data_IF_858698422366
#
_entry.id   IF_858698422366
#
_cell.length_a   1.000
_cell.length_b   1.000
_cell.length_c   1.000
_cell.angle_alpha   90.00
_cell.angle_beta   90.00
_cell.angle_gamma   90.00
#
_symmetry.space_group_name_H-M   'P 1'
#
loop_
_entity.id
_entity.type
_entity.pdbx_description
1 polymer ?
#
# COMPACT_ATOMS: atom_id res chain seq x y z
N UNK A 1 -5.13 -2.92 -10.17
CA UNK A 1 -3.63 -3.16 -11.06
C UNK A 1 -3.19 -2.29 -11.97
N UNK A 2 -4.17 -2.24 -13.51
CA UNK A 2 -3.35 -1.87 -14.41
C UNK A 2 -3.43 -0.27 -14.36
N UNK A 3 -4.05 0.73 -13.38
CA UNK A 3 -4.45 2.05 -13.42
C UNK A 3 -2.76 1.76 -11.88
N UNK A 4 -2.55 1.47 -11.16
CA UNK A 4 -2.01 1.56 -9.80
C UNK A 4 -0.02 1.55 -11.00
N UNK A 5 0.07 0.48 -11.93
CA UNK A 5 1.01 0.06 -13.08
C UNK A 5 1.43 1.56 -13.57
N UNK A 6 0.12 2.63 -14.04
CA UNK A 6 0.24 3.32 -14.54
C UNK A 6 0.44 4.78 -13.96
N UNK A 7 0.67 4.85 -12.64
CA UNK A 7 0.26 5.54 -11.48
C UNK A 7 1.23 5.96 -10.55
N UNK A 8 1.70 4.50 -10.03
CA UNK A 8 2.35 4.31 -9.07
C UNK A 8 3.99 3.78 -9.68
N UNK A 9 4.79 4.02 -9.15
CA UNK A 9 6.55 3.26 -9.15
C UNK A 9 6.20 2.11 -9.46
N UNK A 10 5.07 0.92 -8.51
CA UNK A 10 5.44 -0.21 -9.18
C UNK A 10 3.67 -0.82 -8.69
N UNK A 11 3.19 -1.93 -9.30
CA UNK A 11 2.27 -2.37 -8.70
C UNK A 11 2.06 -4.04 -8.31
N UNK A 12 1.45 -4.37 -7.29
CA UNK A 12 1.57 -5.70 -6.79
C UNK A 12 -0.04 -6.68 -6.59
N UNK A 13 0.46 -7.63 -7.46
CA UNK A 13 -0.84 -8.92 -7.30
C UNK A 13 -0.15 -9.97 -6.31
N UNK A 14 -1.44 -10.08 -5.27
CA UNK A 14 -1.37 -11.29 -4.37
C UNK A 14 -2.08 -12.35 -5.07
N UNK A 15 -1.65 -13.51 -4.69
CA UNK A 15 -1.60 -14.97 -5.14
C UNK A 15 -1.20 -15.90 -5.75
N UNK A 16 -1.84 -17.37 -6.42
CA UNK A 16 -3.10 -18.10 -6.02
C UNK A 16 -3.76 -18.00 -4.74
N UNK A 17 -4.47 -17.42 -4.16
CA UNK A 17 -5.05 -17.36 -2.91
C UNK A 17 -6.60 -18.75 -3.03
N UNK A 18 -6.20 -20.07 -2.98
CA UNK A 18 -7.33 -20.65 -2.99
C UNK A 18 -8.43 -20.37 -1.68
N UNK A 19 -9.86 -19.87 -2.44
CA UNK A 19 -10.87 -19.22 -1.67
C UNK A 19 -12.28 -20.12 -1.66
N UNK A 20 -12.98 -20.53 -0.43
CA UNK A 20 -14.50 -21.28 -0.77
C UNK A 20 -15.47 -20.10 -1.51
N UNK A 21 -15.86 -20.01 -2.51
CA UNK A 21 -16.92 -19.53 -2.95
C UNK A 21 -18.03 -20.01 -3.27
N UNK A 22 -19.07 -19.41 -3.21
CA UNK A 22 -20.75 -20.16 -3.42
C UNK A 22 -20.93 -20.02 -5.26
N UNK A 23 -20.61 -21.15 -5.33
CA UNK A 23 -20.83 -20.95 -7.13
C UNK A 23 -22.77 -21.80 -7.00
N UNK A 24 -23.42 -21.25 -8.18
CA UNK A 24 -24.48 -21.96 -8.65
C UNK A 24 -24.24 -23.35 -9.63
N UNK A 25 -25.05 -24.54 -8.87
CA UNK A 25 -24.52 -25.80 -9.63
C UNK A 25 -25.79 -26.48 -9.98
N UNK A 26 -26.12 -27.09 -11.65
CA UNK A 26 -27.49 -27.52 -11.54
C UNK A 26 -27.32 -29.06 -10.96
N UNK A 27 -28.04 -29.44 -9.80
CA UNK A 27 -28.52 -30.48 -9.59
C UNK A 27 -29.30 -30.86 -9.93
N UNK A 28 -29.33 -32.85 -9.55
CA UNK A 28 -30.81 -33.36 -9.73
C UNK A 28 -31.72 -32.77 -8.88
N UNK A 29 -32.63 -32.09 -9.47
CA UNK A 29 -33.71 -31.58 -8.90
C UNK A 29 -33.97 -30.12 -8.93
N UNK A 30 -33.09 -28.99 -9.49
CA UNK A 30 -32.67 -28.01 -9.62
C UNK A 30 -31.23 -27.05 -9.44
N UNK A 31 -31.47 -25.78 -9.30
CA UNK A 31 -30.00 -25.04 -9.34
C UNK A 31 -30.29 -25.36 -7.47
N UNK A 32 -28.86 -25.51 -6.97
CA UNK A 32 -27.99 -25.69 -5.47
C UNK A 32 -26.75 -24.50 -5.80
N UNK A 33 -26.93 -23.88 -4.48
CA UNK A 33 -25.41 -23.34 -4.31
C UNK A 33 -24.71 -24.30 -3.65
N UNK A 34 -23.21 -24.21 -4.32
CA UNK A 34 -22.43 -25.67 -3.67
C UNK A 34 -21.33 -24.50 -3.13
N UNK A 35 -20.28 -25.26 -2.27
CA UNK A 35 -18.79 -24.13 -2.15
C UNK A 35 -17.97 -24.75 -3.27
N UNK A 36 -17.43 -24.08 -3.54
CA UNK A 36 -16.35 -24.28 -4.90
C UNK A 36 -14.62 -23.62 -4.67
N UNK A 37 -14.04 -24.40 -4.23
CA UNK A 37 -12.47 -23.67 -4.02
C UNK A 37 -12.00 -22.76 -5.33
N UNK A 38 -11.73 -21.85 -5.26
CA UNK A 38 -11.25 -21.02 -6.30
C UNK A 38 -10.34 -20.38 -6.18
N UNK A 39 -9.29 -20.42 -7.10
CA UNK A 39 -7.92 -19.46 -7.04
C UNK A 39 -8.32 -18.50 -7.44
N UNK A 40 -7.96 -17.63 -6.04
CA UNK A 40 -8.30 -16.02 -6.75
C UNK A 40 -6.96 -15.47 -6.49
N UNK A 41 -7.04 -14.06 -7.41
CA UNK A 41 -5.91 -13.15 -7.52
C UNK A 41 -6.45 -11.51 -6.84
N UNK A 42 -5.87 -11.32 -6.08
CA UNK A 42 -6.12 -10.23 -5.23
C UNK A 42 -5.25 -8.44 -5.32
N UNK A 43 -5.45 -7.50 -5.93
CA UNK A 43 -4.79 -6.20 -6.29
C UNK A 43 -4.75 -6.29 -4.47
N UNK A 44 -3.18 -5.94 -4.65
CA UNK A 44 -2.33 -5.08 -3.31
C UNK A 44 -2.50 -3.88 -3.26
N UNK A 45 -2.83 -3.05 -2.35
CA UNK A 45 -2.76 -1.80 -2.53
C UNK A 45 -1.27 -1.13 -2.34
N UNK A 46 -0.54 -0.10 -3.10
CA UNK A 46 0.82 0.33 -2.99
C UNK A 46 1.04 0.81 -1.83
N UNK A 47 -0.11 1.61 -1.19
CA UNK A 47 0.72 2.38 0.05
C UNK A 47 0.31 0.98 1.35
N UNK A 48 -0.24 0.04 0.87
CA UNK A 48 -0.27 -0.94 2.30
C UNK A 48 0.92 -2.07 2.28
N UNK A 49 1.54 -2.10 0.87
CA UNK A 49 2.70 -2.75 0.97
C UNK A 49 4.45 -2.40 0.87
N UNK A 50 4.96 -2.99 1.95
CA UNK A 50 6.09 -2.92 2.19
C UNK A 50 7.24 -4.22 2.32
N UNK A 51 8.55 -3.78 1.83
CA UNK A 51 9.66 -4.15 1.44
C UNK A 51 10.83 -3.96 2.68
N UNK A 52 11.85 -4.84 2.52
CA UNK A 52 13.04 -4.46 3.20
C UNK A 52 13.88 -3.48 1.88
N UNK A 53 14.66 -2.48 2.14
CA UNK A 53 15.34 -1.89 1.25
C UNK A 53 16.10 -2.28 0.68
N UNK A 54 16.88 -3.64 0.82
CA UNK A 54 18.23 -4.06 0.91
C UNK A 54 17.77 -5.12 -0.70
N UNK A 55 16.78 -5.33 -1.02
CA UNK A 55 16.53 -6.70 -1.63
C UNK A 55 16.23 -5.89 -3.38
N UNK A 56 16.76 -6.53 -4.36
CA UNK A 56 16.25 -6.67 -5.83
C UNK A 56 15.05 -7.14 -6.03
N UNK A 57 14.56 -8.05 -5.36
CA UNK A 57 13.35 -9.97 -5.76
C UNK A 57 12.73 -9.70 -4.00
N UNK A 58 11.38 -9.44 -4.49
CA UNK A 58 10.66 -9.75 -3.53
C UNK A 58 10.44 -11.11 -2.75
N UNK A 59 10.75 -12.13 -3.62
CA UNK A 59 11.14 -13.49 -3.02
C UNK A 59 11.63 -13.80 -2.08
N UNK A 60 12.89 -12.83 -2.18
CA UNK A 60 14.31 -13.40 -1.37
C UNK A 60 14.47 -11.82 0.04
N UNK A 61 13.86 -11.47 0.11
CA UNK A 61 13.55 -10.68 1.36
C UNK A 61 12.39 -10.33 2.00
N UNK A 62 12.30 -9.77 3.44
CA UNK A 62 10.96 -9.85 4.05
C UNK A 62 10.18 -8.73 3.13
N UNK A 63 8.78 -9.41 3.43
CA UNK A 63 7.62 -8.24 2.73
C UNK A 63 6.33 -8.55 4.08
N UNK A 64 5.96 -7.18 3.85
CA UNK A 64 4.56 -6.53 4.70
C UNK A 64 3.46 -6.24 3.89
N UNK A 65 2.33 -6.56 4.34
CA UNK A 65 1.14 -6.34 4.32
C UNK A 65 0.15 -5.88 5.09
N UNK A 66 -0.25 -4.07 5.13
CA UNK A 66 -1.18 -3.57 6.32
C UNK A 66 -2.23 -4.05 5.74
N UNK A 67 -3.03 -4.81 6.76
CA UNK A 67 -4.89 -4.87 6.80
C UNK A 67 -5.38 -4.01 7.63
N UNK A 68 -6.41 -3.66 7.36
CA UNK A 68 -7.18 -2.77 8.27
C UNK A 68 -8.54 -3.93 8.65
N UNK A 69 -8.40 -4.75 9.87
CA UNK A 69 -9.58 -5.59 10.21
C UNK A 69 -10.48 -4.65 11.13
N UNK A 70 -11.85 -5.06 10.52
CA UNK A 70 -12.79 -5.13 11.94
C UNK A 70 -13.01 -5.87 12.67
N UNK A 71 -13.39 -5.61 13.98
CA UNK A 71 -14.14 -6.44 14.88
C UNK A 71 -14.78 -7.87 14.48
N UNK A 72 -15.47 -8.21 13.53
CA UNK A 72 -16.08 -9.31 12.75
C UNK A 72 -15.13 -9.77 12.39
N UNK A 73 -14.44 -8.90 11.69
CA UNK A 73 -13.25 -9.98 11.03
C UNK A 73 -12.11 -10.95 12.02
N UNK A 74 -11.81 -10.19 12.84
CA UNK A 74 -11.14 -10.65 14.19
C UNK A 74 -11.99 -12.19 14.56
N UNK A 75 -13.10 -12.28 14.68
CA UNK A 75 -13.99 -12.75 15.50
C UNK A 75 -14.45 -14.25 14.38
N UNK A 76 -14.45 -13.93 13.41
CA UNK A 76 -14.53 -14.89 12.06
C UNK A 76 -13.40 -15.67 12.17
N UNK A 77 -11.92 -15.13 12.74
CA UNK A 77 -10.94 -15.88 12.61
C UNK A 77 -10.89 -16.83 13.88
N UNK A 78 -11.65 -16.74 14.66
CA UNK A 78 -12.00 -17.92 15.82
C UNK A 78 -11.76 -19.01 15.37
N UNK A 79 -11.24 -19.85 15.48
CA UNK A 79 -11.61 -21.65 15.55
C UNK A 79 -10.97 -21.88 13.86
N UNK A 80 -10.37 -20.93 13.34
CA UNK A 80 -9.60 -21.53 12.22
C UNK A 80 -8.28 -21.83 12.19
N UNK A 81 -7.73 -22.77 11.73
CA UNK A 81 -6.59 -23.29 11.95
C UNK A 81 -5.75 -22.50 11.62
N UNK A 82 -4.39 -22.58 12.58
CA UNK A 82 -3.04 -21.72 12.07
C UNK A 82 -3.62 -20.47 12.69
N UNK A 83 -4.53 -20.44 13.41
CA UNK A 83 -4.87 -18.80 13.96
C UNK A 83 -4.73 -19.11 15.84
N UNK A 84 -4.26 -18.59 16.75
CA UNK A 84 -4.08 -18.49 18.02
C UNK A 84 -5.32 -17.57 18.45
N UNK A 85 -6.28 -19.18 18.90
CA UNK A 85 -7.57 -17.98 19.57
C UNK A 85 -7.69 -17.57 20.50
N UNK A 86 -6.97 -17.63 21.71
CA UNK A 86 -6.57 -16.90 23.27
C UNK A 86 -5.84 -15.57 22.51
N UNK A 87 -4.54 -15.19 21.83
CA UNK A 87 -4.36 -13.93 21.60
C UNK A 87 -5.54 -12.67 20.94
N UNK A 88 -6.25 -13.54 20.33
CA UNK A 88 -7.31 -13.08 19.05
C UNK A 88 -8.56 -12.36 20.43
N UNK A 89 -8.88 -13.00 21.66
CA UNK A 89 -9.66 -13.28 22.31
C UNK A 89 -9.51 -11.83 23.49
N UNK A 90 -7.78 -11.93 23.67
CA UNK A 90 -7.37 -10.61 24.09
C UNK A 90 -7.61 -9.47 23.71
N UNK A 91 -7.31 -9.60 22.27
CA UNK A 91 -7.44 -8.49 21.46
C UNK A 91 -8.52 -7.75 21.57
N UNK A 92 -9.61 -8.41 21.37
CA UNK A 92 -11.59 -8.00 21.31
C UNK A 92 -11.52 -7.76 22.43
N UNK A 93 -11.19 -7.78 23.72
CA UNK A 93 -10.94 -7.51 24.77
C UNK A 93 -10.57 -6.07 25.04
N UNK A 94 -9.74 -5.94 24.33
CA UNK A 94 -9.10 -4.55 24.14
C UNK A 94 -9.49 -4.03 22.81
N UNK A 95 -10.45 -3.90 22.15
CA UNK A 95 -10.61 -3.89 20.86
C UNK A 95 -10.65 -2.18 21.10
N UNK A 96 -10.19 -1.79 20.03
CA UNK A 96 -9.95 0.12 20.04
C UNK A 96 -8.85 0.83 20.71
N UNK A 97 -7.95 0.13 21.56
CA UNK A 97 -6.84 0.53 22.46
C UNK A 97 -5.26 0.11 21.42
N UNK A 98 -5.69 -0.65 19.97
CA UNK A 98 -4.47 -0.89 19.78
C UNK A 98 -4.20 -0.29 18.66
N UNK A 99 -3.17 0.08 18.15
CA UNK A 99 -2.68 0.88 17.20
C UNK A 99 -0.80 0.89 16.93
N UNK A 100 -0.44 1.09 15.89
CA UNK A 100 0.96 1.14 16.10
C UNK A 100 1.77 2.85 15.38
N UNK A 101 2.05 2.95 16.75
CA UNK A 101 2.65 4.75 16.73
C UNK A 101 2.97 4.97 15.67
N UNK A 102 3.85 4.11 14.42
CA UNK A 102 3.96 5.03 13.28
C UNK A 102 3.11 4.51 12.08
N UNK A 103 1.86 4.37 12.24
CA UNK A 103 0.57 4.34 11.57
C UNK A 103 0.45 5.59 11.69
N UNK A 104 0.58 6.05 12.49
CA UNK A 104 -0.64 7.77 12.38
C UNK A 104 0.38 8.38 11.34
N UNK A 105 1.16 8.74 11.20
CA UNK A 105 2.09 9.39 10.47
C UNK A 105 1.64 8.77 8.87
N UNK A 106 1.74 7.80 8.90
CA UNK A 106 1.02 6.80 7.57
C UNK A 106 -0.28 7.38 7.18
N UNK A 107 -0.95 7.09 8.11
CA UNK A 107 -2.53 7.99 7.36
C UNK A 107 -2.54 8.84 7.63
N UNK A 108 -1.85 10.21 8.36
CA UNK A 108 -2.01 11.28 7.74
C UNK A 108 -1.38 11.67 6.46
N UNK A 109 -0.41 10.87 6.01
CA UNK A 109 0.23 11.14 4.21
C UNK A 109 -0.77 10.54 3.81
N UNK A 110 -1.20 9.76 4.18
CA UNK A 110 -2.64 8.95 3.21
C UNK A 110 -3.64 10.14 2.90
N UNK A 111 -3.94 10.61 3.85
CA UNK A 111 -5.32 11.74 3.66
C UNK A 111 -4.75 13.17 2.79
N UNK A 112 -3.56 12.91 3.04
CA UNK A 112 -3.09 14.55 2.69
C UNK A 112 -3.45 14.50 0.97
N UNK A 113 -2.85 12.95 0.13
CA UNK A 113 -2.98 12.64 -0.74
C UNK A 113 -4.46 12.06 -1.48
N UNK A 114 -5.00 11.35 -0.21
CA UNK A 114 -6.80 10.99 -0.79
C UNK A 114 -7.43 11.53 -1.06
N UNK A 115 -7.93 12.81 0.13
CA UNK A 115 -8.59 13.50 0.26
C UNK A 115 -9.86 13.01 1.39
N UNK A 116 -9.30 12.20 2.14
CA UNK A 116 -10.03 11.16 3.25
C UNK A 116 -9.96 11.84 4.20
N UNK A 117 -10.84 11.71 5.08
CA UNK A 117 -10.81 11.80 6.31
C UNK A 117 -11.21 9.91 6.96
N UNK A 118 -9.51 9.99 7.60
CA UNK A 118 -9.50 8.27 7.71
C UNK A 118 -9.94 8.59 9.93
N UNK A 119 -9.66 9.79 9.98
CA UNK A 119 -10.37 9.99 11.48
C UNK A 119 -11.59 9.22 11.85
N UNK A 120 -12.85 9.57 11.28
CA UNK A 120 -14.42 9.05 11.26
C UNK A 120 -14.07 7.63 11.52
N UNK A 121 -13.54 6.39 10.90
CA UNK A 121 -13.46 5.52 10.57
C UNK A 121 -12.71 4.22 11.48
N UNK A 122 -11.89 5.20 12.37
CA UNK A 122 -10.47 4.97 13.26
C UNK A 122 -10.71 3.99 14.41
N UNK A 123 -12.24 4.46 14.86
CA UNK A 123 -12.73 3.73 15.66
C UNK A 123 -13.01 1.91 15.68
N UNK A 124 -13.49 1.30 14.94
CA UNK A 124 -13.80 0.67 14.65
C UNK A 124 -12.71 -0.53 13.66
N UNK A 125 -11.83 -0.16 13.86
CA UNK A 125 -10.77 -1.03 12.48
C UNK A 125 -9.31 -1.10 13.27
N UNK A 126 -8.78 -2.20 13.79
CA UNK A 126 -7.53 -2.39 13.87
C UNK A 126 -6.64 -2.60 12.60
N UNK A 127 -4.99 -2.12 13.04
CA UNK A 127 -4.30 -2.47 12.14
C UNK A 127 -3.58 -3.69 12.38
N UNK A 128 -3.61 -4.94 11.12
CA UNK A 128 -2.96 -5.94 11.06
C UNK A 128 -1.69 -6.14 10.03
N UNK A 129 -0.56 -6.89 10.45
CA UNK A 129 0.72 -6.74 9.97
C UNK A 129 0.87 -8.43 9.59
N UNK A 130 0.78 -8.61 7.62
CA UNK A 130 0.88 -9.59 7.36
C UNK A 130 2.37 -9.96 7.02
N UNK A 131 3.45 -10.64 7.95
CA UNK A 131 4.54 -10.69 7.53
C UNK A 131 5.04 -12.06 6.94
N UNK A 132 6.04 -12.10 5.08
CA UNK A 132 6.50 -12.75 4.84
C UNK A 132 7.54 -12.95 4.62
N UNK A 133 8.10 -14.26 5.61
CA UNK A 133 10.04 -14.03 5.91
C UNK A 133 10.21 -15.36 6.62
N UNK A 134 11.22 -15.23 6.43
CA UNK A 134 12.27 -16.95 6.39
C UNK A 134 12.70 -16.64 8.36
N UNK A 135 11.91 -17.04 9.10
CA UNK A 135 12.30 -16.66 10.53
C UNK A 135 12.56 -18.23 10.94
N UNK A 136 13.56 -17.57 12.05
CA UNK A 136 14.31 -18.83 12.59
C UNK A 136 13.48 -19.75 13.42
N UNK A 137 13.96 -21.16 13.25
CA UNK A 137 12.32 -22.19 13.75
C UNK A 137 12.26 -21.98 15.48
N UNK A 138 13.27 -21.75 16.09
CA UNK A 138 13.36 -21.37 17.67
C UNK A 138 12.71 -19.87 17.84
N UNK A 139 11.80 -19.01 17.12
CA UNK A 139 10.97 -17.98 18.10
C UNK A 139 9.67 -18.55 16.67
N UNK A 140 9.57 -19.10 16.02
CA UNK A 140 8.49 -19.90 15.43
C UNK A 140 7.93 -20.65 16.78
N UNK A 141 8.62 -21.77 17.36
CA UNK A 141 8.39 -22.44 18.82
C UNK A 141 7.86 -21.29 19.76
N UNK A 142 8.76 -20.36 19.91
CA UNK A 142 8.08 -19.61 21.13
C UNK A 142 7.39 -18.71 21.01
N UNK A 143 6.82 -18.50 19.56
CA UNK A 143 5.08 -18.15 18.69
C UNK A 143 4.19 -19.32 19.32
N UNK A 144 4.55 -20.13 19.58
CA UNK A 144 3.53 -21.57 20.15
C UNK A 144 3.62 -22.49 18.78
N UNK A 145 4.49 -22.63 17.66
CA UNK A 145 4.12 -23.58 16.81
C UNK A 145 4.75 -24.85 17.17
N UNK A 146 4.27 -25.82 16.84
CA UNK A 146 4.70 -27.09 17.20
C UNK A 146 6.13 -27.37 17.07
N UNK A 147 6.80 -28.08 18.21
CA UNK A 147 8.20 -28.41 17.46
C UNK A 147 8.18 -29.75 16.90
N UNK A 148 7.19 -30.61 16.81
CA UNK A 148 7.29 -31.00 15.44
C UNK A 148 6.90 -31.30 14.41
N UNK A 149 6.63 -29.40 13.84
CA UNK A 149 6.68 -29.30 12.50
C UNK A 149 7.96 -28.87 11.84
N UNK A 150 9.03 -28.72 13.01
CA UNK A 150 10.21 -27.96 13.29
C UNK A 150 11.57 -28.62 13.24
N UNK A 151 11.75 -29.30 11.97
CA UNK A 151 12.88 -30.22 12.21
C UNK A 151 13.90 -29.56 12.93
N UNK A 152 15.17 -28.85 12.60
CA UNK A 152 15.66 -27.98 13.33
C UNK A 152 15.59 -26.69 13.69
N UNK A 153 15.70 -26.16 15.15
CA UNK A 153 15.44 -25.14 15.72
C UNK A 153 16.52 -23.76 15.06
N UNK A 154 17.08 -23.81 14.46
CA UNK A 154 18.54 -23.21 14.50
C UNK A 154 18.46 -22.75 12.84
N UNK A 155 17.41 -23.72 11.71
CA UNK A 155 17.65 -23.29 10.64
C UNK A 155 16.22 -22.22 10.09
N UNK A 156 16.39 -21.22 9.69
CA UNK A 156 15.17 -20.52 9.36
C UNK A 156 14.52 -21.09 8.26
N UNK A 157 13.41 -21.16 8.42
CA UNK A 157 11.93 -21.76 7.92
C UNK A 157 11.25 -20.34 6.87
N UNK A 158 10.43 -20.52 5.62
CA UNK A 158 9.93 -19.55 4.95
C UNK A 158 8.23 -19.68 5.86
N UNK A 159 7.94 -18.48 6.27
CA UNK A 159 6.51 -18.41 7.27
C UNK A 159 6.01 -17.37 6.84
N UNK A 160 4.38 -17.60 7.15
CA UNK A 160 2.98 -16.55 7.12
C UNK A 160 3.03 -15.98 8.83
N UNK A 161 3.53 -14.63 8.71
CA UNK A 161 2.90 -14.36 10.20
C UNK A 161 2.11 -12.95 10.59
N UNK A 162 1.17 -13.18 11.02
CA UNK A 162 0.14 -11.97 11.38
C UNK A 162 0.24 -11.63 13.06
N UNK A 163 0.60 -10.10 12.66
CA UNK A 163 0.92 -9.45 14.04
C UNK A 163 0.02 -8.28 14.03
N UNK A 164 -1.10 -7.98 15.52
CA UNK A 164 -1.55 -6.70 15.87
C UNK A 164 -1.24 -6.26 16.82
N UNK A 165 -0.41 -4.83 16.63
CA UNK A 165 0.07 -4.03 17.83
C UNK A 165 1.27 -5.45 18.25
N UNK A 166 1.39 -5.74 19.39
CA UNK A 166 2.48 -6.53 19.73
C UNK A 166 2.19 -7.82 20.07
N UNK A 167 1.04 -8.71 19.63
CA UNK A 167 0.82 -9.91 19.79
C UNK A 167 0.56 -10.22 18.84
N UNK A 168 1.41 -12.10 18.42
CA UNK A 168 1.13 -12.70 17.00
C UNK A 168 0.26 -13.30 17.28
N UNK A 169 -0.70 -13.50 15.73
CA UNK A 169 -2.40 -14.26 16.09
C UNK A 169 -2.07 -15.24 15.07
N UNK A 170 -1.32 -14.97 14.49
CA UNK A 170 -0.84 -15.96 13.55
C UNK A 170 0.50 -16.70 13.28
N UNK A 171 0.95 -17.79 13.33
CA UNK A 171 1.91 -17.65 12.59
C UNK A 171 2.38 -19.78 11.93
N UNK A 172 2.44 -19.30 10.72
CA UNK A 172 2.70 -20.94 9.77
C UNK A 172 3.27 -20.97 9.00
N UNK A 173 4.21 -22.44 8.68
CA UNK A 173 5.00 -22.53 7.58
C UNK A 173 3.74 -22.00 6.23
N UNK A 174 4.88 -21.72 5.16
CA UNK A 174 4.32 -21.04 4.28
C UNK A 174 3.85 -22.32 3.15
N UNK A 175 2.83 -22.81 2.90
CA UNK A 175 2.42 -23.49 2.21
C UNK A 175 2.90 -24.02 0.70
N UNK A 176 3.54 -23.40 0.12
CA UNK A 176 4.35 -23.43 -1.55
C UNK A 176 5.30 -23.74 -1.51
N UNK A 177 5.58 -25.53 -1.48
CA UNK A 177 6.74 -26.23 -1.26
C UNK A 177 8.29 -25.72 -2.00
N UNK A 178 8.01 -24.94 -2.80
CA UNK A 178 9.47 -23.99 -3.02
C UNK A 178 9.61 -22.62 -2.09
N UNK A 179 8.59 -22.44 -1.24
CA UNK A 179 8.50 -21.24 -0.13
C UNK A 179 8.55 -20.30 -0.72
N UNK A 180 8.07 -19.83 -1.71
CA UNK A 180 7.60 -18.50 -2.73
C UNK A 180 6.66 -18.19 -2.01
N UNK A 181 6.39 -16.43 -2.48
CA UNK A 181 5.68 -15.74 -1.35
C UNK A 181 4.70 -15.37 -2.19
N UNK A 182 3.45 -15.41 -2.03
CA UNK A 182 2.16 -15.31 -2.87
C UNK A 182 2.26 -14.02 -3.04
N UNK A 183 3.31 -13.32 -3.50
CA UNK A 183 3.13 -11.57 -4.11
C UNK A 183 4.05 -11.49 -5.38
N UNK A 184 3.43 -10.95 -6.57
CA UNK A 184 4.23 -10.80 -7.40
C UNK A 184 3.92 -8.92 -7.98
N UNK A 185 5.42 -8.79 -7.65
CA UNK A 185 5.59 -7.14 -7.97
C UNK A 185 6.34 -6.72 -9.89
N UNK A 186 5.13 -5.89 -10.30
CA UNK A 186 5.99 -5.27 -11.16
C UNK A 186 6.05 -4.19 -11.54
N UNK A 187 6.88 -2.83 -12.38
CA UNK A 187 6.60 -1.95 -12.41
C UNK A 187 6.63 -1.74 -14.27
N UNK A 188 6.02 -0.72 -14.68
CA UNK A 188 5.99 -0.06 -15.91
C UNK A 188 7.25 0.38 -16.84
N UNK A 189 8.16 0.86 -16.33
CA UNK A 189 9.36 0.85 -16.60
C UNK A 189 10.55 0.13 -15.48
N UNK A 190 11.21 -0.96 -15.61
CA UNK A 190 11.82 -1.56 -14.32
C UNK A 190 13.12 -1.33 -14.34
N UNK A 191 13.55 -0.34 -13.75
CA UNK A 191 14.92 -0.03 -13.26
C UNK A 191 16.29 -0.87 -12.68
N UNK A 192 17.02 -1.27 -13.18
CA UNK A 192 17.99 -2.86 -12.88
C UNK A 192 18.32 -2.17 -11.67
N UNK A 193 18.25 -3.54 -11.01
CA UNK A 193 19.25 -3.41 -9.35
C UNK A 193 17.80 -2.85 -8.62
N UNK A 194 16.71 -2.63 -8.72
CA UNK A 194 15.96 -2.00 -7.92
C UNK A 194 14.52 -2.92 -8.05
N UNK A 195 13.91 -3.18 -7.10
CA UNK A 195 12.25 -3.79 -6.92
C UNK A 195 11.54 -3.02 -7.72
N UNK A 196 11.43 -1.70 -7.19
CA UNK A 196 10.50 -0.37 -7.68
C UNK A 196 11.38 -0.21 -9.50
N UNK A 197 10.29 0.98 -9.85
CA UNK A 197 10.59 1.19 -11.06
C UNK A 197 10.23 2.82 -11.66
N UNK A 198 9.74 3.11 -12.62
CA UNK A 198 9.14 4.34 -13.12
C UNK A 198 7.91 4.24 -13.45
N UNK A 199 6.88 4.87 -12.81
CA UNK A 199 5.44 4.83 -13.14
C UNK A 199 5.34 5.67 -14.56
N UNK A 200 4.02 5.56 -15.37
CA UNK A 200 4.30 6.89 -16.25
C UNK A 200 3.97 7.95 -15.86
N UNK A 201 3.41 8.62 -14.58
CA UNK A 201 3.16 9.71 -14.31
C UNK A 201 4.60 9.86 -13.91
N UNK A 202 6.18 9.39 -13.15
CA UNK A 202 7.10 9.80 -13.52
C UNK A 202 8.05 9.90 -14.51
N UNK A 203 7.46 9.13 -15.59
CA UNK A 203 8.08 9.80 -17.16
C UNK A 203 7.30 10.98 -18.32
N UNK A 204 6.68 11.03 -17.23
CA UNK A 204 5.91 12.26 -18.25
C UNK A 204 5.88 13.77 -17.17
N UNK A 205 6.58 13.33 -16.09
CA UNK A 205 6.25 15.07 -15.32
C UNK A 205 7.06 16.14 -15.12
N UNK A 206 8.17 15.82 -16.07
CA UNK A 206 8.88 17.26 -16.97
C UNK A 206 8.43 17.54 -18.03
N UNK A 207 7.85 16.59 -18.83
CA UNK A 207 6.77 17.14 -19.97
C UNK A 207 6.12 18.38 -19.73
N UNK A 208 5.30 17.19 -19.16
CA UNK A 208 3.85 18.09 -17.83
C UNK A 208 4.65 19.42 -17.91
N UNK A 209 5.46 19.60 -16.91
CA UNK A 209 5.93 20.82 -16.03
C UNK A 209 6.36 21.68 -17.13
N UNK A 210 7.45 21.23 -18.16
CA UNK A 210 7.35 22.29 -19.78
C UNK A 210 6.11 22.78 -20.15
N UNK A 211 4.99 22.00 -20.46
CA UNK A 211 3.95 22.45 -21.11
C UNK A 211 3.30 23.46 -19.99
N UNK A 212 2.86 22.91 -18.92
CA UNK A 212 2.47 24.00 -17.72
C UNK A 212 3.08 25.47 -17.72
N UNK A 213 4.32 25.20 -18.23
CA UNK A 213 5.01 26.44 -17.62
C UNK A 213 5.37 27.62 -19.09
N UNK A 214 5.04 27.05 -20.41
CA UNK A 214 4.81 27.35 -21.26
C UNK A 214 3.07 27.72 -21.40
N UNK A 215 2.27 26.89 -21.25
CA UNK A 215 0.71 28.07 -20.95
C UNK A 215 0.73 28.87 -19.80
N UNK A 216 0.84 29.29 -18.95
CA UNK A 216 1.46 30.47 -17.80
C UNK A 216 2.39 31.40 -18.42
N UNK A 217 3.48 31.18 -19.16
CA UNK A 217 3.86 32.30 -20.21
C UNK A 217 3.36 32.88 -21.04
N UNK A 218 2.36 32.06 -21.47
CA UNK A 218 1.48 32.56 -23.11
C UNK A 218 0.12 33.18 -22.18
N UNK A 219 -0.68 32.86 -21.08
CA UNK A 219 -1.50 33.76 -20.65
C UNK A 219 -1.03 34.97 -20.11
N UNK A 220 0.20 34.82 -19.35
CA UNK A 220 0.59 35.98 -18.59
C UNK A 220 1.01 37.15 -19.94
N UNK A 221 1.66 36.88 -21.30
CA UNK A 221 1.62 37.42 -22.36
C UNK A 221 0.32 38.11 -22.71
N UNK A 222 -0.72 37.40 -22.79
CA UNK A 222 -2.10 37.90 -23.35
C UNK A 222 -2.48 38.74 -22.64
N UNK A 223 -2.19 38.34 -21.36
CA UNK A 223 -2.90 39.26 -20.25
C UNK A 223 -2.01 41.09 -20.46
N UNK A 224 -0.48 40.99 -20.42
CA UNK A 224 0.08 41.99 -20.93
C UNK A 224 -0.12 42.77 -21.95
N UNK A 225 -0.42 41.93 -23.00
CA UNK A 225 -0.81 42.27 -24.58
C UNK A 225 -2.33 42.91 -24.65
N UNK A 226 -3.09 42.33 -23.51
CA UNK A 226 -4.62 42.46 -24.02
C UNK A 226 -4.64 43.91 -23.11
N UNK A 227 -4.29 44.60 -21.96
CA UNK A 227 -4.02 45.90 -21.38
C UNK A 227 -3.83 46.96 -21.95
N UNK A 228 -3.79 48.34 -21.87
CA UNK A 228 -2.91 49.71 -22.40
C UNK A 228 -1.77 49.60 -22.44
N UNK A 229 -0.77 49.89 -23.30
CA UNK A 229 0.36 49.82 -23.43
C UNK A 229 0.78 51.62 -23.41
N UNK A 230 1.23 52.08 -22.63
CA UNK A 230 1.26 53.20 -22.23
C UNK A 230 2.98 53.68 -22.83
N UNK A 231 3.53 54.09 -23.60
CA UNK A 231 5.03 54.36 -24.14
C UNK A 231 5.37 56.18 -23.36
N UNK A 232 5.57 55.87 -22.29
CA UNK A 232 5.85 57.21 -21.37
C UNK A 232 7.63 57.60 -21.95
N UNK A 233 7.35 59.32 -22.81
CA UNK A 233 8.86 59.87 -23.02
C UNK A 233 9.28 60.37 -21.99
N UNK A 234 10.82 59.36 -21.41
CA UNK A 234 11.15 59.72 -20.19
C UNK A 234 11.92 61.26 -20.56
N UNK A 235 12.13 61.58 -21.27
CA UNK A 235 13.24 62.97 -21.92
C UNK A 235 12.04 64.03 -21.50
N UNK A 236 11.02 64.14 -21.27
CA UNK A 236 9.52 65.12 -21.34
C UNK A 236 9.20 65.14 -20.12
N UNK A 237 9.41 64.28 -19.46
CA UNK A 237 9.35 64.25 -17.69
C UNK A 237 10.01 65.24 -16.88
N UNK A 238 9.46 66.09 -16.11
CA UNK A 238 9.53 67.33 -15.17
C UNK A 238 10.67 66.69 -14.30
N UNK A 239 12.05 67.77 -14.19
CA UNK A 239 13.26 67.29 -13.07
C UNK A 239 12.88 66.64 -11.90
N UNK A 240 12.44 66.16 -10.93
CA UNK A 240 12.28 65.97 -9.33
C UNK A 240 11.55 65.10 -9.49
N UNK A 241 10.55 64.30 -10.71
CA UNK A 241 9.29 63.32 -10.32
C UNK A 241 10.24 62.06 -10.61
N UNK A 242 9.70 61.03 -9.50
CA UNK A 242 10.23 59.74 -8.91
C UNK A 242 9.96 58.96 -10.50
N UNK A 243 11.33 58.13 -11.14
CA UNK A 243 11.05 57.71 -12.55
C UNK A 243 10.47 56.33 -12.35
N UNK A 244 10.48 55.92 -11.05
CA UNK A 244 10.13 54.76 -11.69
C UNK A 244 8.42 54.32 -11.55
N UNK A 245 8.16 53.37 -12.92
CA UNK A 245 7.49 53.15 -13.74
C UNK A 245 6.68 51.92 -12.58
N UNK A 246 5.71 51.60 -11.42
CA UNK A 246 5.23 50.47 -11.09
C UNK A 246 4.89 49.95 -12.25
N UNK A 247 4.83 49.01 -12.14
CA UNK A 247 3.67 47.91 -12.77
C UNK A 247 2.82 47.78 -11.86
N UNK A 248 1.53 48.19 -12.16
CA UNK A 248 -0.11 48.21 -11.18
C UNK A 248 0.03 46.85 -11.31
N UNK A 249 0.51 45.27 -10.83
CA UNK A 249 -0.52 44.29 -10.66
C UNK A 249 -2.09 43.98 -10.52
#
# INVERSE_FOLDING_TARGET
FTNDLATFPYAVLKGPIPRKRKAMKYVKGGIAAVDVLRDEWERVDPYKFYWAPWGDDIQNMPVMELHHLTREDLEAMIGVDGYDESAIRTLLANFGATGFDWLEHHDSEMESVTDKDFDDAGSDLVAALQLWDSIPGKLLIDWGMSEDEIEDPHLSYPCEVWMINNVIIKAVLNYDPIGRKPYYLTSFEKIPGRIDGNGVADLTIDAQNMCNAAARSLANNMGLSSGPQVGVNVSRLPAGEDRTLTQAS
#
